data_IF_186705240621
#
_entry.id   IF_186705240621
#
_cell.length_a   1.000
_cell.length_b   1.000
_cell.length_c   1.000
_cell.angle_alpha   90.00
_cell.angle_beta   90.00
_cell.angle_gamma   90.00
#
_symmetry.space_group_name_H-M   'P 1'
#
loop_
_entity.id
_entity.type
_entity.pdbx_description
1 polymer ?
#
# COMPACT_ATOMS: atom_id res chain seq x y z
N UNK A 1 10.19 12.06 13.15
CA UNK A 1 9.89 11.61 11.64
C UNK A 1 8.68 10.65 11.36
N UNK A 2 7.84 10.79 10.52
CA UNK A 2 6.98 9.76 9.99
C UNK A 2 6.86 8.95 8.65
N UNK A 3 6.36 8.18 8.64
CA UNK A 3 6.45 7.30 7.41
C UNK A 3 5.65 6.46 7.32
N UNK A 4 5.15 5.65 5.80
CA UNK A 4 3.93 5.29 5.78
C UNK A 4 4.45 3.68 5.01
N UNK A 5 4.91 2.61 5.76
CA UNK A 5 5.19 1.54 4.83
C UNK A 5 4.66 0.10 4.66
N UNK A 6 4.76 -0.28 4.22
CA UNK A 6 3.92 -1.87 3.74
C UNK A 6 5.02 -3.28 3.83
N UNK A 7 4.07 -3.75 4.48
CA UNK A 7 4.48 -5.39 4.72
C UNK A 7 3.57 -6.40 3.91
N UNK A 8 4.31 -6.77 3.19
CA UNK A 8 3.95 -7.79 2.06
C UNK A 8 4.09 -9.11 2.40
N UNK A 9 2.96 -10.05 2.01
CA UNK A 9 2.80 -11.23 2.34
C UNK A 9 2.83 -12.26 0.85
N UNK A 10 3.16 -13.73 1.43
CA UNK A 10 2.90 -14.66 0.30
C UNK A 10 2.34 -15.33 0.98
N UNK A 11 0.87 -15.98 0.49
CA UNK A 11 0.05 -16.64 1.29
C UNK A 11 -0.98 -17.46 0.48
N UNK A 12 -1.21 -18.49 0.79
CA UNK A 12 -2.61 -19.29 -0.02
C UNK A 12 -3.97 -18.59 -0.06
N UNK A 13 -3.85 -17.70 1.07
CA UNK A 13 -5.09 -17.37 1.17
C UNK A 13 -5.37 -15.50 1.25
N UNK A 14 -4.88 -15.00 0.10
CA UNK A 14 -5.00 -13.22 0.44
C UNK A 14 -5.88 -12.59 0.98
N UNK A 15 -6.95 -12.81 0.77
CA UNK A 15 -8.04 -12.20 1.25
C UNK A 15 -8.55 -11.83 2.42
N UNK A 16 -7.34 -12.74 3.36
CA UNK A 16 -8.01 -13.01 4.89
C UNK A 16 -6.85 -12.03 5.60
N UNK A 17 -5.96 -11.49 4.86
CA UNK A 17 -4.93 -9.86 5.51
C UNK A 17 -5.93 -8.76 4.67
N UNK A 18 -5.69 -9.06 3.72
CA UNK A 18 -5.93 -7.76 2.96
C UNK A 18 -5.28 -6.92 1.45
N UNK A 19 -5.05 -6.51 0.90
CA UNK A 19 -4.38 -5.98 -0.32
C UNK A 19 -3.51 -4.33 -0.42
N UNK A 20 -2.72 -4.43 -0.71
CA UNK A 20 -1.87 -2.87 -0.55
C UNK A 20 -1.60 -2.49 -2.13
N UNK A 21 -0.99 -2.90 -2.82
CA UNK A 21 -1.15 -2.34 -4.37
C UNK A 21 -1.47 -3.59 -5.10
N UNK A 22 -1.34 -3.10 -6.67
CA UNK A 22 -1.35 -3.93 -7.76
C UNK A 22 -0.06 -3.94 -8.42
N UNK A 23 0.56 -4.84 -9.02
CA UNK A 23 2.05 -4.71 -9.87
C UNK A 23 1.73 -5.14 -11.03
N UNK A 24 2.70 -5.00 -11.74
CA UNK A 24 2.39 -5.69 -13.03
C UNK A 24 3.75 -6.53 -12.79
N UNK A 25 3.30 -8.01 -13.24
CA UNK A 25 4.27 -9.05 -12.83
C UNK A 25 4.86 -9.66 -13.72
N UNK A 26 5.11 -8.59 -15.44
CA UNK A 26 5.44 -9.52 -16.84
C UNK A 26 4.45 -9.69 -17.21
N UNK A 27 4.59 -10.53 -18.39
CA UNK A 27 3.72 -10.90 -19.36
C UNK A 27 3.52 -13.07 -19.32
N UNK A 28 1.99 -13.08 -19.12
CA UNK A 28 1.87 -14.83 -19.53
C UNK A 28 2.86 -15.50 -21.17
N UNK A 29 2.64 -16.69 -21.09
CA UNK A 29 2.71 -17.01 -22.64
C UNK A 29 2.47 -16.52 -23.63
N UNK A 30 1.25 -16.35 -23.59
CA UNK A 30 0.17 -15.67 -24.87
C UNK A 30 0.10 -14.62 -25.26
N UNK A 31 0.80 -13.42 -24.30
CA UNK A 31 1.60 -12.15 -24.72
C UNK A 31 0.45 -11.27 -23.32
N UNK A 32 -0.11 -11.98 -22.60
CA UNK A 32 -1.06 -11.11 -21.84
C UNK A 32 -0.54 -10.30 -20.78
N UNK A 33 -0.75 -9.42 -20.40
CA UNK A 33 -0.16 -8.61 -18.96
C UNK A 33 -0.72 -9.89 -17.74
N UNK A 34 0.48 -10.25 -16.89
CA UNK A 34 0.37 -10.55 -15.71
C UNK A 34 0.06 -9.26 -14.40
N UNK A 35 -0.81 -9.30 -13.74
CA UNK A 35 -1.57 -8.12 -13.10
C UNK A 35 -1.58 -8.89 -11.77
N UNK A 36 -0.83 -8.60 -10.48
CA UNK A 36 -0.60 -9.14 -9.42
C UNK A 36 -1.11 -8.09 -8.53
N UNK A 37 -2.24 -8.55 -7.38
CA UNK A 37 -2.84 -7.27 -6.53
C UNK A 37 -1.87 -8.30 -5.35
N UNK A 38 -1.21 -7.76 -4.68
CA UNK A 38 -0.10 -7.93 -3.42
C UNK A 38 -0.90 -8.22 -2.25
N UNK A 39 -0.40 -9.15 -1.46
CA UNK A 39 -1.50 -8.94 0.05
C UNK A 39 -0.61 -8.52 0.99
N UNK A 40 -0.75 -7.54 2.07
CA UNK A 40 -0.39 -7.65 3.34
C UNK A 40 -1.33 -6.08 3.99
N UNK A 41 -0.28 -5.53 4.85
CA UNK A 41 -1.04 -4.96 6.12
C UNK A 41 0.40 -3.49 5.69
N UNK A 42 -1.05 -2.55 5.82
CA UNK A 42 -0.03 -0.92 5.59
C UNK A 42 -0.14 -0.45 7.64
N UNK A 43 1.50 0.08 7.42
CA UNK A 43 1.72 1.00 9.10
C UNK A 43 2.32 2.01 8.60
N UNK A 44 1.78 2.75 9.52
CA UNK A 44 2.16 4.33 9.07
C UNK A 44 2.86 4.49 10.82
N UNK A 45 3.84 5.32 10.87
CA UNK A 45 4.62 5.27 12.65
C UNK A 45 5.12 6.43 12.35
N UNK A 46 5.49 6.34 13.22
CA UNK A 46 6.13 7.72 14.04
C UNK A 46 7.48 7.54 15.20
N UNK A 47 8.64 8.00 14.47
CA UNK A 47 10.13 7.67 15.22
C UNK A 47 10.47 9.10 15.98
N UNK A 48 10.40 8.84 17.28
CA UNK A 48 11.70 10.07 17.85
C UNK A 48 13.00 9.71 17.50
N UNK A 49 13.33 11.04 17.29
CA UNK A 49 14.88 11.00 17.27
C UNK A 49 15.54 12.01 17.77
N UNK A 50 16.77 12.37 18.31
CA UNK A 50 17.98 13.50 18.86
C UNK A 50 17.62 14.37 17.81
N UNK A 51 18.01 15.53 17.97
CA UNK A 51 18.47 16.52 17.26
C UNK A 51 20.15 16.02 15.94
N UNK A 52 20.45 15.59 16.80
CA UNK A 52 22.05 14.72 16.18
C UNK A 52 21.57 13.18 15.46
N UNK A 53 20.52 13.06 15.18
CA UNK A 53 19.78 11.65 14.66
C UNK A 53 19.69 10.77 15.11
N UNK A 54 20.12 10.94 16.70
CA UNK A 54 20.18 9.43 17.05
C UNK A 54 18.50 8.91 17.47
N UNK A 55 18.15 7.63 17.14
CA UNK A 55 16.82 7.24 17.22
C UNK A 55 16.70 6.90 19.01
N UNK A 56 15.60 7.22 19.08
CA UNK A 56 15.12 7.59 20.69
C UNK A 56 13.51 6.32 20.91
N UNK A 57 12.95 5.71 19.75
CA UNK A 57 12.04 4.79 19.57
C UNK A 57 10.98 4.92 18.56
N UNK A 58 9.80 3.82 18.52
CA UNK A 58 8.79 4.58 18.14
C UNK A 58 7.76 4.93 19.28
N UNK A 59 7.08 6.10 19.09
CA UNK A 59 6.68 6.74 19.62
C UNK A 59 5.25 6.63 19.18
N UNK A 60 4.54 6.07 18.38
CA UNK A 60 3.21 5.56 17.54
C UNK A 60 3.54 4.43 16.16
N UNK A 61 2.49 3.88 16.06
CA UNK A 61 2.10 3.35 14.94
C UNK A 61 1.04 2.55 15.19
N UNK A 62 0.46 2.81 13.92
CA UNK A 62 -1.20 2.63 13.34
C UNK A 62 -0.96 1.42 12.19
N UNK A 63 -1.55 0.32 12.31
CA UNK A 63 -1.80 -0.76 11.23
C UNK A 63 -3.23 -0.61 10.57
N UNK A 64 -3.28 -0.87 9.58
CA UNK A 64 -4.72 -1.66 8.37
C UNK A 64 -4.54 -1.92 7.12
N UNK A 65 -5.49 -2.82 7.04
CA UNK A 65 -5.29 -3.45 5.70
C UNK A 65 -6.88 -3.01 4.83
N UNK A 66 -6.68 -3.22 3.74
CA UNK A 66 -7.52 -2.70 2.57
C UNK A 66 -8.34 -4.18 2.27
N UNK A 67 -9.77 -4.19 2.33
CA UNK A 67 -10.23 -5.63 1.53
C UNK A 67 -10.33 -5.88 0.09
N UNK A 68 -10.14 -4.42 -0.83
CA UNK A 68 -9.61 -4.55 -1.87
C UNK A 68 -9.17 -3.05 -2.06
N UNK A 69 -7.90 -2.93 -3.24
CA UNK A 69 -7.14 -1.85 -3.72
C UNK A 69 -7.51 -1.62 -4.94
N UNK A 70 -8.19 -0.19 -4.29
CA UNK A 70 -9.02 0.85 -5.55
C UNK A 70 -8.28 1.07 -6.89
N UNK A 71 -6.66 1.84 -6.71
CA UNK A 71 -6.04 2.09 -7.80
C UNK A 71 -6.30 3.86 -7.98
N UNK A 72 -6.56 4.18 -6.93
CA UNK A 72 -7.30 5.66 -7.17
C UNK A 72 -6.28 6.95 -7.94
N UNK A 73 -5.07 6.49 -8.21
CA UNK A 73 -3.93 7.58 -8.39
C UNK A 73 -4.46 7.16 -10.20
N UNK A 74 -4.50 5.48 -10.45
CA UNK A 74 -4.83 5.29 -12.05
C UNK A 74 -6.12 6.07 -12.31
N UNK A 75 -7.18 6.18 -11.78
CA UNK A 75 -8.44 6.54 -11.88
C UNK A 75 -8.08 8.21 -11.94
N UNK A 76 -7.08 8.87 -11.04
CA UNK A 76 -7.16 10.64 -10.97
C UNK A 76 -6.90 10.96 -12.24
N UNK A 77 -6.14 10.58 -13.60
CA UNK A 77 -6.26 10.61 -14.72
C UNK A 77 -7.29 10.59 -15.28
N UNK A 78 -8.34 9.78 -15.37
CA UNK A 78 -9.97 9.55 -16.02
C UNK A 78 -11.00 10.28 -15.24
N UNK A 79 -10.94 10.73 -13.88
CA UNK A 79 -11.98 11.36 -13.32
C UNK A 79 -11.45 12.76 -13.44
N UNK A 80 -12.69 13.53 -13.71
CA UNK A 80 -12.60 14.80 -14.10
C UNK A 80 -12.32 15.84 -12.62
N UNK A 81 -11.63 16.24 -12.34
CA UNK A 81 -10.97 17.02 -10.91
C UNK A 81 -12.44 17.71 -10.55
N UNK A 82 -13.27 18.29 -11.10
CA UNK A 82 -14.37 19.17 -11.30
C UNK A 82 -15.57 18.30 -10.29
N UNK A 83 -15.38 17.01 -10.25
CA UNK A 83 -16.80 16.22 -9.81
C UNK A 83 -16.24 15.40 -8.57
N UNK A 84 -16.57 16.30 -7.88
CA UNK A 84 -16.47 16.19 -5.77
C UNK A 84 -17.77 15.68 -5.62
N UNK A 85 -17.91 14.75 -5.06
CA UNK A 85 -18.92 13.67 -5.04
C UNK A 85 -19.32 14.53 -3.14
N UNK A 86 -20.80 15.11 -3.32
CA UNK A 86 -21.73 15.34 -2.14
C UNK A 86 -22.14 14.15 -1.63
#
# INVERSE_FOLDING_TARGET
LQDTTEFIYSRAQPGKIGFTKTINAGRYKAGQPNVLTLCGVLKHSSLAVTLTGTPLGLTAAKFWTRTKFKGTLALKRHINPTRVPI
#
